data_IF_581033359563
#
_entry.id   IF_581033359563
#
_cell.length_a   1.000
_cell.length_b   1.000
_cell.length_c   1.000
_cell.angle_alpha   90.00
_cell.angle_beta   90.00
_cell.angle_gamma   90.00
#
_symmetry.space_group_name_H-M   'P 1'
#
loop_
_entity.id
_entity.type
_entity.pdbx_description
1 polymer ?
#
# COMPACT_ATOMS: atom_id res chain seq x y z
N UNK A 1 -11.54 4.11 0.65
CA UNK A 1 -11.07 4.49 -0.27
C UNK A 1 -12.43 5.00 -1.69
N UNK A 2 -12.94 6.44 -1.65
CA UNK A 2 -13.53 6.85 -2.59
C UNK A 2 -13.56 6.88 -3.82
N UNK A 3 -14.31 7.55 -4.73
CA UNK A 3 -13.93 7.44 -6.76
C UNK A 3 -13.06 8.74 -6.45
N UNK A 4 -12.41 8.60 -6.99
CA UNK A 4 -11.23 9.29 -7.34
C UNK A 4 -11.83 10.96 -8.37
N UNK A 5 -12.69 10.44 -8.71
CA UNK A 5 -13.42 11.30 -9.71
C UNK A 5 -14.43 12.44 -9.16
N UNK A 6 -15.74 12.11 -8.21
CA UNK A 6 -17.01 12.33 -7.81
C UNK A 6 -16.47 12.13 -6.21
N UNK A 7 -15.70 11.15 -5.81
CA UNK A 7 -15.75 11.11 -3.90
C UNK A 7 -16.55 10.16 -3.59
N UNK A 8 -17.61 9.82 -4.35
CA UNK A 8 -18.62 8.42 -4.15
C UNK A 8 -18.15 7.51 -2.85
N UNK A 9 -18.92 6.91 -2.16
CA UNK A 9 -18.10 6.00 -2.12
C UNK A 9 -18.73 4.90 -2.09
N UNK A 10 -17.69 3.31 -2.19
CA UNK A 10 -18.86 2.24 -2.60
C UNK A 10 -18.91 1.87 -0.91
N UNK A 11 -20.39 1.08 -1.53
CA UNK A 11 -21.24 0.56 -0.53
C UNK A 11 -20.67 -1.20 -0.52
N UNK A 12 -21.21 -1.84 0.92
CA UNK A 12 -20.76 -3.37 0.25
C UNK A 12 -21.23 -3.72 -0.71
N UNK A 13 -20.59 -4.68 -1.34
CA UNK A 13 -20.90 -5.17 -2.86
C UNK A 13 -21.71 -6.40 -2.02
N UNK A 14 -23.11 -6.92 -2.87
CA UNK A 14 -23.68 -8.22 -2.29
C UNK A 14 -22.68 -9.21 -2.95
N UNK A 15 -22.71 -10.62 -2.86
CA UNK A 15 -21.71 -11.27 -2.91
C UNK A 15 -21.66 -11.15 -4.95
N UNK A 16 -20.34 -11.55 -5.23
CA UNK A 16 -20.14 -11.37 -6.82
C UNK A 16 -18.69 -10.46 -6.99
N UNK A 17 -19.06 -9.96 -8.57
CA UNK A 17 -17.89 -9.45 -9.21
C UNK A 17 -18.33 -7.67 -8.68
N UNK A 18 -17.54 -6.58 -8.07
CA UNK A 18 -17.55 -5.65 -7.98
C UNK A 18 -18.09 -4.68 -9.25
N UNK A 19 -19.07 -3.78 -9.10
CA UNK A 19 -18.63 -2.94 -10.26
C UNK A 19 -18.25 -1.95 -10.49
N UNK A 20 -17.22 -1.44 -9.21
CA UNK A 20 -16.44 -1.05 -9.43
C UNK A 20 -14.93 -1.23 -10.09
N UNK A 21 -14.43 -0.26 -10.72
CA UNK A 21 -13.16 -0.24 -11.05
C UNK A 21 -12.05 -0.01 -10.71
N UNK A 22 -10.90 -0.61 -10.58
CA UNK A 22 -10.05 -0.35 -10.06
C UNK A 22 -8.44 0.36 -10.99
N UNK A 23 -8.20 0.82 -10.75
CA UNK A 23 -6.44 1.11 -11.89
C UNK A 23 -5.75 2.02 -10.86
N UNK A 24 -4.74 2.46 -11.51
CA UNK A 24 -3.47 3.18 -10.87
C UNK A 24 -3.84 4.94 -11.18
N UNK A 25 -3.32 5.72 -10.47
CA UNK A 25 -3.06 7.27 -10.94
C UNK A 25 -2.14 7.59 -10.33
N UNK A 26 -1.06 8.06 -10.48
CA UNK A 26 0.05 8.82 -9.77
C UNK A 26 0.20 7.77 -8.71
N UNK A 27 1.01 6.65 -9.32
CA UNK A 27 1.05 5.73 -8.24
C UNK A 27 0.56 5.00 -7.01
N UNK A 28 -0.73 5.28 -6.92
CA UNK A 28 -1.62 5.12 -5.93
C UNK A 28 -2.72 4.36 -6.68
N UNK A 29 -3.49 3.70 -6.02
CA UNK A 29 -4.75 2.82 -6.68
C UNK A 29 -5.49 3.57 -6.21
N UNK A 30 -6.39 3.51 -7.14
CA UNK A 30 -7.85 4.66 -7.04
C UNK A 30 -8.96 3.05 -7.33
N UNK A 31 -10.05 4.01 -7.03
CA UNK A 31 -11.42 3.44 -7.30
C UNK A 31 -12.63 4.37 -8.67
N UNK A 32 -12.91 3.70 -9.20
CA UNK A 32 -14.11 4.06 -10.13
C UNK A 32 -15.03 3.87 -10.03
N UNK A 33 -16.56 4.73 -9.89
CA UNK A 33 -17.72 4.13 -9.47
C UNK A 33 -18.06 3.89 -11.05
N UNK A 34 -19.18 3.47 -10.74
CA UNK A 34 -20.14 2.75 -12.09
C UNK A 34 -20.44 4.12 -12.81
N UNK A 35 -20.84 4.72 -12.13
CA UNK A 35 -21.69 6.23 -12.68
C UNK A 35 -20.60 7.05 -13.73
N UNK A 36 -19.31 7.37 -12.69
CA UNK A 36 -18.08 7.62 -13.38
C UNK A 36 -17.40 7.09 -14.75
N UNK A 37 -17.73 5.59 -15.09
CA UNK A 37 -17.31 4.69 -15.87
C UNK A 37 -18.54 5.17 -17.13
N UNK A 38 -19.59 5.04 -17.21
CA UNK A 38 -20.25 5.78 -18.33
C UNK A 38 -19.89 7.11 -19.03
N UNK A 39 -18.97 7.68 -18.42
CA UNK A 39 -18.50 8.72 -18.47
C UNK A 39 -17.58 8.82 -19.62
N UNK A 40 -17.28 9.27 -20.63
CA UNK A 40 -16.64 9.06 -21.60
C UNK A 40 -15.21 9.02 -20.93
N UNK A 41 -13.80 8.54 -21.32
CA UNK A 41 -12.59 8.88 -21.50
C UNK A 41 -11.99 8.76 -19.62
N UNK A 42 -12.62 8.16 -18.70
CA UNK A 42 -11.76 7.88 -17.47
C UNK A 42 -11.47 6.88 -17.51
N UNK A 43 -10.75 6.22 -18.23
CA UNK A 43 -9.62 5.30 -18.18
C UNK A 43 -8.50 6.24 -19.47
N UNK A 44 -8.67 7.18 -19.58
CA UNK A 44 -7.82 8.10 -19.79
C UNK A 44 -6.66 9.00 -19.15
N UNK A 45 -7.37 9.17 -17.71
CA UNK A 45 -6.52 9.54 -16.33
C UNK A 45 -5.92 8.43 -15.42
N UNK A 46 -6.08 7.10 -16.12
CA UNK A 46 -5.01 6.42 -15.48
C UNK A 46 -3.50 5.97 -15.95
N UNK A 47 -2.87 5.37 -15.01
CA UNK A 47 -1.55 5.65 -15.82
C UNK A 47 -1.61 4.35 -16.06
N UNK A 48 -0.50 3.86 -17.69
CA UNK A 48 -0.86 2.94 -18.31
C UNK A 48 1.13 2.14 -18.31
N UNK A 49 1.03 1.01 -18.42
CA UNK A 49 1.89 0.07 -18.27
C UNK A 49 3.07 0.58 -19.67
N UNK A 50 4.24 0.73 -19.31
CA UNK A 50 5.67 1.53 -19.84
C UNK A 50 5.56 0.49 -21.08
N UNK A 51 5.49 -0.74 -20.95
CA UNK A 51 5.84 -2.06 -21.82
C UNK A 51 4.71 -2.58 -22.79
N UNK A 52 3.32 -2.33 -22.29
CA UNK A 52 2.49 -2.77 -22.85
C UNK A 52 0.90 -2.11 -22.74
N UNK A 53 1.06 -0.93 -23.13
CA UNK A 53 -0.30 0.72 -22.63
C UNK A 53 -1.32 0.16 -22.29
N UNK A 54 -1.43 -0.64 -21.48
CA UNK A 54 -2.56 -1.46 -20.38
C UNK A 54 -2.69 -0.85 -19.27
N UNK A 55 -4.01 -0.22 -18.81
CA UNK A 55 -4.48 0.69 -17.52
C UNK A 55 -4.62 -0.12 -16.45
N UNK A 56 -4.55 -1.75 -16.95
CA UNK A 56 -4.76 -2.66 -15.95
C UNK A 56 -3.92 -2.69 -14.94
N UNK A 57 -3.53 -1.93 -13.88
CA UNK A 57 -2.44 -1.96 -13.50
C UNK A 57 -3.02 -1.55 -11.96
N UNK A 58 -1.98 -2.40 -11.20
CA UNK A 58 -2.46 -2.67 -9.59
C UNK A 58 -1.28 -2.08 -8.82
N UNK A 59 -1.87 -1.38 -7.62
CA UNK A 59 -0.47 -0.78 -6.65
C UNK A 59 -0.60 -1.38 -5.18
N UNK A 60 0.40 -2.37 -4.99
CA UNK A 60 0.47 -3.11 -3.87
C UNK A 60 1.99 -2.59 -3.00
N UNK A 61 2.06 -2.33 -1.78
CA UNK A 61 3.39 -2.33 -1.54
C UNK A 61 4.19 -1.82 -2.01
N UNK A 62 4.35 -0.64 -2.06
CA UNK A 62 5.24 0.21 -3.11
C UNK A 62 5.60 -0.42 -4.05
N UNK A 63 5.11 -1.32 -5.14
CA UNK A 63 4.88 -1.51 -6.46
C UNK A 63 3.76 -1.44 -7.17
N UNK A 64 3.83 -1.25 -8.61
CA UNK A 64 3.06 -1.03 -9.47
C UNK A 64 3.17 -2.02 -10.67
N UNK A 65 2.61 -3.30 -10.86
CA UNK A 65 2.37 -4.30 -11.64
C UNK A 65 1.30 -4.14 -12.49
N UNK A 66 1.53 -4.27 -13.59
CA UNK A 66 0.36 -4.72 -14.80
C UNK A 66 0.00 -6.04 -14.92
N UNK A 67 -1.28 -6.14 -15.13
CA UNK A 67 -1.86 -7.71 -14.76
C UNK A 67 -1.89 -8.07 -16.20
N UNK A 68 -1.85 -7.30 -17.34
CA UNK A 68 -1.96 -7.79 -18.51
C UNK A 68 -0.33 -8.75 -19.05
N UNK A 69 0.52 -8.09 -18.61
CA UNK A 69 2.03 -8.56 -19.49
C UNK A 69 3.17 -8.82 -17.96
N UNK A 70 2.29 -8.50 -17.10
CA UNK A 70 3.54 -8.96 -15.92
C UNK A 70 4.71 -7.92 -15.32
N UNK A 71 4.85 -6.50 -16.38
CA UNK A 71 6.30 -5.74 -16.21
C UNK A 71 5.78 -4.95 -14.71
N UNK A 72 6.68 -4.67 -13.84
CA UNK A 72 6.52 -3.69 -12.77
C UNK A 72 7.37 -3.12 -12.96
N UNK A 73 6.88 -2.01 -11.81
CA UNK A 73 7.68 -0.58 -11.35
C UNK A 73 7.49 -0.61 -10.20
N UNK A 74 8.78 0.35 -9.64
CA UNK A 74 8.30 1.04 -8.11
C UNK A 74 7.20 2.24 -8.58
N UNK A 75 6.62 2.25 -6.97
CA UNK A 75 5.63 3.29 -7.27
C UNK A 75 6.46 4.43 -6.35
N UNK A 76 6.40 5.63 -6.96
CA UNK A 76 6.78 7.01 -6.46
C UNK A 76 6.37 6.71 -4.55
N UNK A 77 7.47 6.96 -4.00
CA UNK A 77 6.91 6.93 -2.45
C UNK A 77 6.52 8.54 -1.88
N UNK A 78 6.13 9.34 -3.16
CA UNK A 78 6.06 10.98 -2.00
C UNK A 78 4.99 11.07 -1.19
N UNK A 79 3.67 10.05 -0.97
CA UNK A 79 2.84 10.03 0.12
C UNK A 79 2.74 8.72 0.52
N UNK A 80 3.91 7.80 0.36
CA UNK A 80 3.95 6.59 1.57
C UNK A 80 4.32 7.09 2.61
N UNK A 81 3.19 7.06 3.60
CA UNK A 81 3.98 7.49 5.22
C UNK A 81 5.05 6.56 5.34
N UNK A 82 6.74 7.52 5.34
CA UNK A 82 7.93 6.76 5.92
C UNK A 82 7.77 5.96 7.06
N UNK A 83 7.15 5.20 7.47
CA UNK A 83 7.08 4.80 8.58
C UNK A 83 9.22 3.67 8.67
N UNK A 84 9.97 4.47 8.71
CA UNK A 84 11.27 4.10 9.05
C UNK A 84 12.03 5.21 8.57
N UNK A 85 12.91 5.65 8.91
CA UNK A 85 14.27 6.65 8.91
C UNK A 85 13.74 8.40 8.42
N UNK A 86 13.99 8.90 9.65
CA UNK A 86 14.27 10.70 9.84
C UNK A 86 15.69 10.65 8.71
N UNK A 87 15.32 11.52 7.60
CA UNK A 87 17.01 12.29 7.16
C UNK A 87 17.87 12.51 8.20
N UNK A 88 19.01 11.71 8.18
CA UNK A 88 19.92 12.44 8.23
C UNK A 88 20.49 13.61 9.56
N UNK A 89 20.88 12.61 11.14
CA UNK A 89 21.73 13.12 11.91
C UNK A 89 22.41 12.31 11.91
N UNK A 90 23.56 12.29 11.43
CA UNK A 90 24.84 11.80 11.36
C UNK A 90 25.39 12.27 12.88
N UNK A 91 25.31 11.51 14.22
CA UNK A 91 25.81 11.57 15.37
C UNK A 91 25.30 10.96 16.40
N UNK A 92 25.83 9.82 16.96
CA UNK A 92 25.84 9.06 18.08
C UNK A 92 25.20 7.51 17.95
N UNK A 93 26.52 6.24 17.78
CA UNK A 93 26.58 5.70 18.62
C UNK A 93 25.83 4.96 19.66
N UNK A 94 25.53 3.06 19.03
CA UNK A 94 24.74 2.30 20.15
C UNK A 94 23.43 2.12 20.69
N UNK A 95 22.98 1.34 19.97
CA UNK A 95 21.71 0.55 20.00
C UNK A 95 21.08 -0.55 19.36
N UNK A 96 21.66 -1.39 18.62
CA UNK A 96 21.16 -2.75 18.06
C UNK A 96 21.48 -3.68 18.77
N UNK A 97 22.62 -3.45 19.81
CA UNK A 97 22.74 -4.89 20.80
C UNK A 97 22.44 -4.48 22.01
N UNK A 98 21.00 -3.42 22.42
CA UNK A 98 20.12 -3.23 23.55
C UNK A 98 19.01 -3.71 23.58
N UNK A 99 18.14 -3.96 22.27
CA UNK A 99 16.85 -4.66 22.33
C UNK A 99 16.74 -5.96 22.40
N UNK A 100 18.13 -6.62 22.17
CA UNK A 100 18.01 -8.09 22.26
C UNK A 100 18.89 -8.60 23.74
N UNK A 101 19.37 -7.59 24.30
CA UNK A 101 19.64 -7.71 25.29
C UNK A 101 18.49 -7.28 26.85
N UNK A 102 17.72 -6.33 26.42
CA UNK A 102 16.37 -5.99 27.00
C UNK A 102 15.44 -7.06 26.87
N UNK A 103 14.97 -7.94 25.49
CA UNK A 103 14.08 -8.50 25.65
C UNK A 103 14.66 -9.89 26.13
N UNK A 104 15.63 -10.51 26.32
CA UNK A 104 16.26 -12.07 26.98
C UNK A 104 16.01 -11.21 28.41
N UNK A 105 16.02 -10.31 29.11
CA UNK A 105 15.91 -9.62 30.31
C UNK A 105 14.76 -9.89 30.82
N UNK A 106 13.79 -9.24 29.67
CA UNK A 106 12.16 -9.27 29.88
C UNK A 106 11.82 -10.70 30.12
N UNK A 107 12.45 -11.72 29.09
CA UNK A 107 11.85 -13.27 28.75
C UNK A 107 12.30 -13.85 30.44
N UNK A 108 13.37 -13.48 30.69
CA UNK A 108 13.76 -14.39 31.93
C UNK A 108 13.38 -13.73 32.94
N UNK A 109 12.46 -12.52 33.43
CA UNK A 109 11.87 -12.37 34.33
C UNK A 109 10.70 -12.93 34.34
N UNK A 110 9.69 -13.25 33.14
CA UNK A 110 8.44 -13.72 32.77
C UNK A 110 8.85 -15.49 33.04
N UNK A 111 10.04 -15.76 33.04
CA UNK A 111 9.91 -17.28 32.94
C UNK A 111 10.61 -17.52 34.17
N UNK A 112 11.42 -17.19 34.86
CA UNK A 112 11.12 -17.23 36.54
C UNK A 112 10.39 -16.79 37.37
N UNK A 113 9.03 -16.84 37.09
CA UNK A 113 7.74 -16.30 37.88
C UNK A 113 6.52 -17.41 36.98
N UNK A 114 7.12 -18.35 37.14
CA UNK A 114 6.67 -19.51 36.81
C UNK A 114 5.34 -19.33 38.11
N UNK A 115 4.11 -20.02 38.12
CA UNK A 115 2.84 -19.77 38.88
C UNK A 115 3.57 -21.14 39.70
N UNK A 116 3.72 -19.92 41.05
CA UNK A 116 3.80 -20.42 42.55
C UNK A 116 2.63 -21.73 42.51
N UNK A 117 2.78 -23.00 42.69
CA UNK A 117 1.93 -24.17 43.36
C UNK A 117 1.14 -23.87 44.23
#
# INVERSE_FOLDING_TARGET
>A
MPCFRCGARQTDPVRGTSPWKRGVRADRQVLICPGCQSVHDWAGELDRCAACGSTALMCRLGEVECRDCGHTREADPADLVRFGAPPGTSGGDGGEGDLSAEVAAALNRVLRRGPAT
#
